data_IF_796205897350
#
_entry.id   IF_796205897350
#
_cell.length_a   1.000
_cell.length_b   1.000
_cell.length_c   1.000
_cell.angle_alpha   90.00
_cell.angle_beta   90.00
_cell.angle_gamma   90.00
#
_symmetry.space_group_name_H-M   'P 1'
#
loop_
_entity.id
_entity.type
_entity.pdbx_description
1 polymer ?
#
# COMPACT_ATOMS: atom_id res chain seq x y z
N UNK A 1 55.65 43.23 -14.38
CA UNK A 1 54.37 42.13 -15.24
C UNK A 1 54.62 41.27 -13.29
N UNK A 2 55.15 41.09 -12.49
CA UNK A 2 55.19 40.16 -11.52
C UNK A 2 54.11 41.33 -10.73
N UNK A 3 54.09 42.58 -10.65
CA UNK A 3 53.21 43.27 -9.59
C UNK A 3 51.79 42.86 -9.86
N UNK A 4 51.51 43.27 -11.13
CA UNK A 4 49.94 42.77 -11.69
C UNK A 4 49.48 41.57 -11.62
N UNK A 5 50.00 40.59 -11.75
CA UNK A 5 49.74 39.25 -11.12
C UNK A 5 49.67 38.59 -10.07
N UNK A 6 50.35 39.51 -8.88
CA UNK A 6 50.22 39.45 -7.09
C UNK A 6 49.22 40.00 -7.29
N UNK A 7 48.43 41.48 -7.62
CA UNK A 7 47.46 42.16 -6.83
C UNK A 7 46.14 41.47 -8.01
N UNK A 8 46.02 40.75 -8.88
CA UNK A 8 45.31 39.91 -9.29
C UNK A 8 44.71 38.82 -8.20
N UNK A 9 45.36 38.17 -8.35
CA UNK A 9 45.60 37.04 -7.41
C UNK A 9 45.07 37.04 -6.06
N UNK A 10 45.44 38.40 -4.97
CA UNK A 10 45.25 39.13 -4.10
C UNK A 10 43.59 39.40 -3.70
N UNK A 11 43.18 39.80 -5.49
CA UNK A 11 41.62 40.04 -5.17
C UNK A 11 41.18 39.12 -5.59
N UNK A 12 41.13 38.00 -6.20
CA UNK A 12 40.61 36.82 -6.05
C UNK A 12 40.34 35.78 -5.39
N UNK A 13 41.10 35.63 -4.59
CA UNK A 13 41.54 35.33 -3.07
C UNK A 13 40.60 35.52 -1.98
N UNK A 14 40.96 37.30 -1.96
CA UNK A 14 39.89 37.83 -1.33
C UNK A 14 38.56 38.08 -1.39
N UNK A 15 38.38 37.84 -2.62
CA UNK A 15 36.67 38.01 -3.39
C UNK A 15 36.33 36.90 -2.59
N UNK A 16 37.09 35.75 -2.89
CA UNK A 16 36.39 33.72 -2.66
C UNK A 16 36.04 33.60 -1.22
N UNK A 17 36.81 34.33 -0.24
CA UNK A 17 36.77 34.41 1.16
C UNK A 17 35.63 35.54 1.60
N UNK A 18 35.20 36.36 1.27
CA UNK A 18 34.47 37.01 1.26
C UNK A 18 33.07 36.09 0.83
N UNK A 19 32.84 35.96 -0.13
CA UNK A 19 31.68 34.72 -0.87
C UNK A 19 31.75 33.83 -0.11
N UNK A 20 32.71 32.68 0.38
CA UNK A 20 32.49 31.64 1.44
C UNK A 20 31.49 32.22 2.56
N UNK A 21 32.40 33.50 3.16
CA UNK A 21 31.61 33.72 4.68
C UNK A 21 30.17 34.61 4.35
N UNK A 22 29.96 34.56 2.70
CA UNK A 22 28.24 35.10 2.85
C UNK A 22 27.63 33.53 3.06
N UNK A 23 28.04 32.48 1.88
CA UNK A 23 27.47 31.40 2.15
C UNK A 23 27.14 31.10 3.76
N UNK A 24 27.83 30.96 4.32
CA UNK A 24 27.64 30.65 5.90
C UNK A 24 27.06 31.36 6.73
N UNK A 25 26.69 32.85 6.47
CA UNK A 25 25.54 33.14 6.80
C UNK A 25 24.74 33.22 6.15
N UNK A 26 24.45 32.67 5.47
CA UNK A 26 23.16 32.43 4.92
C UNK A 26 22.56 30.90 4.90
N UNK A 27 23.37 30.42 5.23
CA UNK A 27 23.34 28.29 6.43
C UNK A 27 22.44 29.04 7.28
N UNK A 28 23.32 29.86 8.12
CA UNK A 28 23.17 30.02 9.60
C UNK A 28 21.89 30.73 9.68
N UNK A 29 21.55 31.25 9.19
CA UNK A 29 20.46 32.48 9.07
C UNK A 29 18.99 31.49 8.50
N UNK A 30 19.27 30.52 7.93
CA UNK A 30 17.82 29.24 7.48
C UNK A 30 17.60 28.80 8.07
N UNK A 31 17.42 28.91 9.58
CA UNK A 31 16.31 28.11 10.78
C UNK A 31 15.30 29.07 11.27
N UNK A 32 14.14 29.45 10.31
CA UNK A 32 12.88 30.04 11.61
C UNK A 32 12.25 28.45 11.85
N UNK A 33 11.97 28.83 12.96
CA UNK A 33 10.90 27.53 13.83
C UNK A 33 9.60 27.57 13.01
N UNK A 34 9.60 26.84 12.31
CA UNK A 34 7.86 26.66 11.79
C UNK A 34 7.58 27.58 10.42
N UNK A 35 7.68 26.84 9.16
CA UNK A 35 7.61 27.44 7.91
C UNK A 35 6.50 26.58 7.16
N UNK A 36 5.61 27.27 6.41
CA UNK A 36 4.52 26.26 5.88
C UNK A 36 4.89 25.41 4.77
N UNK A 37 4.52 24.56 3.68
CA UNK A 37 4.87 23.57 3.23
C UNK A 37 5.58 24.43 1.53
N UNK A 38 4.78 25.87 1.38
CA UNK A 38 4.91 26.68 0.20
C UNK A 38 6.42 27.43 0.34
N UNK A 39 6.69 28.15 1.60
CA UNK A 39 7.86 28.62 2.18
C UNK A 39 9.04 27.53 2.41
N UNK A 40 8.98 26.26 2.87
CA UNK A 40 10.03 24.95 2.87
C UNK A 40 10.55 24.76 1.33
N UNK A 41 9.29 24.74 0.69
CA UNK A 41 10.11 24.50 -0.86
C UNK A 41 10.73 26.05 -1.30
N UNK A 42 10.22 27.12 -1.28
CA UNK A 42 10.70 28.13 -1.66
C UNK A 42 12.43 28.33 -1.14
N UNK A 43 12.50 28.08 -0.08
CA UNK A 43 13.49 27.57 1.11
C UNK A 43 14.41 26.69 1.03
N UNK A 44 14.21 25.61 -0.26
CA UNK A 44 14.97 24.36 -0.96
C UNK A 44 15.39 24.31 -2.13
N UNK A 45 14.53 25.56 -3.15
CA UNK A 45 15.18 26.07 -4.02
C UNK A 45 16.18 27.10 -3.96
N UNK A 46 15.80 28.05 -2.75
CA UNK A 46 16.92 29.15 -2.31
C UNK A 46 18.84 27.96 -2.07
N UNK A 47 18.36 26.82 -1.17
CA UNK A 47 19.77 26.12 -1.08
C UNK A 47 20.36 25.48 -2.30
N UNK A 48 19.14 25.00 -3.23
CA UNK A 48 20.06 24.77 -4.43
C UNK A 48 20.66 25.43 -5.27
N UNK A 49 20.47 26.69 -5.29
CA UNK A 49 21.28 27.65 -6.07
C UNK A 49 22.17 28.11 -5.72
N UNK A 50 21.87 27.85 -4.09
CA UNK A 50 23.64 28.13 -3.01
C UNK A 50 24.09 26.99 -3.63
N UNK A 51 24.25 25.77 -3.39
CA UNK A 51 24.47 24.34 -4.16
C UNK A 51 25.11 24.51 -5.44
N UNK A 52 24.91 24.67 -6.14
CA UNK A 52 24.97 25.04 -7.66
C UNK A 52 25.87 26.24 -7.61
N UNK A 53 25.73 27.50 -7.29
CA UNK A 53 26.67 28.85 -6.87
C UNK A 53 28.18 28.19 -6.46
N UNK A 54 28.15 26.92 -5.22
CA UNK A 54 29.21 26.23 -5.03
C UNK A 54 30.22 25.73 -5.62
N UNK A 55 29.12 25.15 -6.82
CA UNK A 55 29.88 24.15 -7.71
C UNK A 55 30.09 24.57 -8.85
N UNK A 56 30.29 26.01 -8.76
CA UNK A 56 30.69 26.77 -10.25
C UNK A 56 31.93 27.36 -9.71
N UNK A 57 31.97 27.70 -8.22
CA UNK A 57 33.37 28.38 -7.68
C UNK A 57 34.19 27.10 -7.97
N UNK A 58 34.51 26.04 -7.54
CA UNK A 58 35.11 24.85 -7.90
C UNK A 58 36.82 24.87 -9.10
N UNK A 59 35.80 25.01 -10.61
CA UNK A 59 36.97 25.39 -11.43
C UNK A 59 37.95 26.97 -11.47
N UNK A 60 37.51 27.90 -10.73
CA UNK A 60 38.19 29.07 -9.92
C UNK A 60 39.07 29.25 -9.48
N UNK A 61 38.65 28.40 -8.22
CA UNK A 61 39.27 27.80 -6.87
C UNK A 61 40.48 26.90 -7.08
N UNK A 62 40.53 25.96 -8.52
CA UNK A 62 41.35 25.46 -8.90
C UNK A 62 42.63 26.23 -9.44
N UNK A 63 41.93 27.06 -10.10
CA UNK A 63 42.75 28.01 -11.14
C UNK A 63 43.72 29.27 -9.89
N UNK A 64 43.04 29.01 -8.96
CA UNK A 64 43.73 30.18 -7.73
C UNK A 64 44.70 29.09 -7.27
N UNK A 65 44.74 27.89 -7.28
CA UNK A 65 45.55 27.21 -6.34
C UNK A 65 46.48 27.01 -6.95
N UNK A 66 46.29 26.93 -8.41
CA UNK A 66 47.64 26.80 -9.88
C UNK A 66 48.57 28.07 -9.60
N UNK A 67 47.74 29.33 -9.41
CA UNK A 67 48.61 30.14 -9.65
C UNK A 67 49.24 30.66 -8.27
N UNK A 68 48.83 30.23 -7.23
CA UNK A 68 49.80 30.73 -6.09
C UNK A 68 50.93 29.63 -5.99
N UNK A 69 50.77 28.45 -6.64
CA UNK A 69 52.17 27.53 -7.35
C UNK A 69 52.98 28.18 -7.99
N UNK A 70 52.57 28.83 -8.93
CA UNK A 70 53.44 29.33 -9.81
C UNK A 70 54.34 30.48 -9.14
N UNK A 71 53.35 31.26 -8.09
CA UNK A 71 53.64 32.09 -7.15
C UNK A 71 54.54 31.66 -6.38
N UNK A 72 54.82 31.00 -5.64
CA UNK A 72 55.21 30.11 -5.05
C UNK A 72 56.74 29.89 -5.41
N UNK A 73 56.81 28.85 -6.56
CA UNK A 73 58.20 28.69 -7.17
C UNK A 73 58.87 29.50 -7.88
N UNK A 74 58.51 30.85 -8.37
CA UNK A 74 58.99 32.23 -8.42
C UNK A 74 59.15 32.97 -7.29
N UNK A 75 58.83 33.05 -6.36
CA UNK A 75 58.81 33.81 -4.99
C UNK A 75 59.79 33.05 -3.72
N UNK A 76 59.79 32.42 -3.82
CA UNK A 76 59.85 31.55 -2.91
C UNK A 76 59.13 31.55 -1.26
N UNK A 77 58.23 32.70 -1.58
CA UNK A 77 57.10 32.96 -0.23
C UNK A 77 56.24 32.09 0.11
N UNK A 78 56.63 31.91 1.09
CA UNK A 78 55.93 30.95 2.33
C UNK A 78 54.19 31.11 2.34
N UNK A 79 53.69 32.62 1.89
CA UNK A 79 52.49 33.16 1.88
C UNK A 79 51.35 32.17 0.87
N UNK A 80 51.94 31.61 0.00
CA UNK A 80 51.88 31.12 -1.29
C UNK A 80 51.92 29.16 -1.28
N UNK A 81 52.49 28.48 0.01
CA UNK A 81 52.97 27.87 0.39
C UNK A 81 51.97 26.71 0.09
N UNK A 82 52.69 25.05 0.53
CA UNK A 82 51.13 24.04 0.41
C UNK A 82 50.23 24.41 1.70
N UNK A 83 50.86 24.84 2.89
CA UNK A 83 50.01 24.61 4.09
C UNK A 83 48.95 26.11 4.01
N UNK A 84 49.11 27.30 3.12
CA UNK A 84 47.87 28.31 3.01
C UNK A 84 46.95 27.87 1.85
N UNK A 85 47.57 27.45 0.89
CA UNK A 85 46.24 26.73 0.06
C UNK A 85 45.51 25.50 0.55
N UNK A 86 46.23 24.60 1.41
CA UNK A 86 45.58 23.71 1.86
C UNK A 86 45.06 23.71 2.82
N UNK A 87 44.66 24.89 3.64
CA UNK A 87 43.64 25.58 4.43
C UNK A 87 42.71 26.33 4.02
N UNK A 88 42.95 27.16 2.45
CA UNK A 88 42.04 27.60 1.62
C UNK A 88 40.66 26.51 1.22
N UNK A 89 41.84 25.64 0.66
CA UNK A 89 41.06 24.60 -0.20
C UNK A 89 40.26 23.80 1.30
N UNK A 90 40.53 23.15 2.42
CA UNK A 90 39.82 22.62 3.43
C UNK A 90 38.96 23.57 3.63
N UNK A 91 38.76 24.98 3.89
CA UNK A 91 37.20 25.92 4.36
C UNK A 91 36.55 25.58 3.25
N UNK A 92 36.80 25.49 1.85
CA UNK A 92 36.07 25.54 0.74
C UNK A 92 35.02 24.17 0.70
N UNK A 93 36.07 22.50 0.81
CA UNK A 93 35.87 21.80 1.04
C UNK A 93 34.39 21.35 1.96
N UNK A 94 34.63 22.06 3.19
CA UNK A 94 34.38 22.14 4.41
C UNK A 94 32.41 22.51 4.12
N UNK A 95 32.78 24.19 3.66
CA UNK A 95 31.66 24.49 3.51
C UNK A 95 30.77 24.20 2.15
N UNK A 96 31.58 23.48 0.80
CA UNK A 96 30.73 22.52 0.30
C UNK A 96 30.13 21.29 0.97
N UNK A 97 30.39 20.49 2.10
CA UNK A 97 29.89 19.74 2.58
C UNK A 97 28.68 19.94 3.13
N UNK A 98 29.08 21.39 3.71
CA UNK A 98 27.65 21.87 4.85
C UNK A 98 26.54 22.18 3.78
N UNK A 99 26.29 22.87 2.53
CA UNK A 99 25.81 23.52 2.15
C UNK A 99 25.33 21.93 0.82
N UNK A 100 26.18 20.71 0.56
CA UNK A 100 25.26 19.64 0.05
C UNK A 100 24.28 18.82 1.62
N UNK A 101 24.79 18.77 2.81
CA UNK A 101 24.31 17.97 4.25
C UNK A 101 23.02 18.87 4.08
N UNK A 102 22.69 20.42 4.09
CA UNK A 102 21.63 21.20 4.48
C UNK A 102 20.68 21.09 3.35
N UNK A 103 21.18 20.71 1.82
CA UNK A 103 20.04 20.32 1.21
C UNK A 103 19.61 18.99 0.98
N UNK A 104 20.59 18.02 1.45
CA UNK A 104 19.93 16.83 1.77
C UNK A 104 18.98 16.85 3.14
N UNK A 105 19.20 17.12 4.12
CA UNK A 105 18.39 16.82 5.22
C UNK A 105 17.29 17.62 4.71
N UNK A 106 16.87 18.80 4.34
CA UNK A 106 15.51 19.51 3.67
C UNK A 106 15.07 18.66 2.75
N UNK A 107 15.69 18.29 1.85
CA UNK A 107 15.14 16.79 0.84
C UNK A 107 14.71 16.12 1.45
N UNK A 108 14.94 15.32 1.99
CA UNK A 108 14.26 14.30 2.93
C UNK A 108 13.14 14.63 3.69
N UNK A 109 13.31 15.14 4.79
CA UNK A 109 11.87 16.13 5.66
C UNK A 109 11.02 16.70 4.46
N UNK A 110 11.06 17.29 3.25
CA UNK A 110 10.19 17.60 2.45
C UNK A 110 9.71 16.39 1.74
N UNK A 111 10.36 15.44 1.86
CA UNK A 111 9.66 14.00 1.01
C UNK A 111 8.78 13.66 2.05
N UNK A 112 8.96 13.33 3.47
CA UNK A 112 8.42 12.58 4.20
C UNK A 112 7.15 13.63 4.86
N UNK A 113 7.49 14.77 4.30
CA UNK A 113 5.93 15.68 4.41
C UNK A 113 4.83 15.64 3.34
N UNK A 114 5.23 15.30 2.46
CA UNK A 114 4.96 14.94 1.05
C UNK A 114 3.84 13.64 1.23
N UNK A 115 4.71 12.69 1.19
CA UNK A 115 4.42 11.21 1.60
C UNK A 115 3.67 11.13 2.68
N UNK A 116 3.41 11.52 3.80
CA UNK A 116 2.59 11.48 5.11
C UNK A 116 1.00 11.91 4.90
N UNK A 117 1.18 13.57 3.55
CA UNK A 117 -0.45 13.64 3.33
C UNK A 117 -0.48 12.60 2.59
N UNK A 118 0.15 12.29 1.30
CA UNK A 118 -0.29 11.35 0.18
C UNK A 118 -0.71 10.31 1.00
N UNK A 119 -0.30 9.55 2.02
CA UNK A 119 -0.97 8.54 3.18
C UNK A 119 -1.87 8.69 3.68
N UNK A 120 -1.82 9.78 3.73
CA UNK A 120 -3.36 10.64 5.34
C UNK A 120 -4.03 10.57 3.71
N UNK A 121 -4.25 10.41 2.66
CA UNK A 121 -4.94 10.64 1.63
C UNK A 121 -5.77 9.19 1.32
N UNK A 122 -4.84 8.48 1.84
CA UNK A 122 -5.87 6.59 1.32
C UNK A 122 -7.10 6.49 2.48
N UNK A 123 -8.23 5.94 1.73
CA UNK A 123 -9.44 5.28 2.68
C UNK A 123 -8.89 4.31 3.12
N UNK A 124 -7.96 4.29 4.07
CA UNK A 124 -7.53 2.66 5.15
C UNK A 124 -8.65 2.08 5.34
N UNK A 125 -9.84 2.67 5.82
CA UNK A 125 -11.26 1.70 6.27
C UNK A 125 -11.97 0.77 4.99
N UNK A 126 -12.06 2.14 3.84
CA UNK A 126 -12.42 1.07 2.21
C UNK A 126 -11.12 -0.20 2.04
N UNK A 127 -9.99 0.30 2.24
CA UNK A 127 -8.69 -0.28 1.61
C UNK A 127 -8.65 -2.00 2.07
N UNK A 128 -8.85 -1.82 4.02
CA UNK A 128 -9.44 -3.15 4.76
C UNK A 128 -10.02 -3.39 4.39
N UNK A 129 -11.63 -2.87 4.33
CA UNK A 129 -13.05 -3.91 3.73
C UNK A 129 -12.40 -4.37 2.44
N UNK A 130 -12.20 -3.60 1.54
CA UNK A 130 -12.16 -4.44 -0.27
C UNK A 130 -11.11 -5.82 0.44
N UNK A 131 -10.14 -5.87 1.44
CA UNK A 131 -9.14 -6.84 1.43
C UNK A 131 -10.17 -7.69 2.39
N UNK A 132 -10.81 -7.75 2.80
CA UNK A 132 -11.52 -8.75 3.73
C UNK A 132 -12.65 -9.24 2.91
N UNK A 133 -13.29 -8.17 2.19
CA UNK A 133 -14.10 -9.07 1.02
C UNK A 133 -13.64 -9.26 -0.02
N UNK A 134 -12.33 -9.56 -0.41
CA UNK A 134 -11.48 -10.49 -1.12
C UNK A 134 -11.55 -11.67 -0.24
N UNK A 135 -11.04 -11.55 0.68
CA UNK A 135 -10.61 -13.26 1.83
C UNK A 135 -11.81 -13.66 1.83
N UNK A 136 -12.83 -12.75 2.08
CA UNK A 136 -14.34 -13.75 2.40
C UNK A 136 -14.75 -14.50 1.16
N UNK A 137 -14.46 -13.11 -0.48
CA UNK A 137 -15.16 -14.01 -1.61
C UNK A 137 -14.21 -15.50 -1.83
N UNK A 138 -13.52 -15.12 -1.67
CA UNK A 138 -12.00 -16.29 -1.99
C UNK A 138 -12.43 -17.85 -1.24
N UNK A 139 -12.80 -17.04 0.09
CA UNK A 139 -12.96 -18.69 0.69
C UNK A 139 -14.48 -18.96 0.41
N UNK A 140 -15.40 -18.06 0.27
CA UNK A 140 -17.13 -18.59 -0.49
C UNK A 140 -16.68 -19.48 -1.61
N UNK A 141 -15.74 -19.41 -2.79
CA UNK A 141 -15.86 -19.83 -4.36
C UNK A 141 -14.62 -21.30 -3.41
N UNK A 142 -13.61 -20.75 -2.56
CA UNK A 142 -13.27 -22.42 -2.58
C UNK A 142 -13.92 -23.24 -1.73
N UNK A 143 -14.81 -22.84 -0.88
CA UNK A 143 -15.46 -23.53 0.04
C UNK A 143 -16.85 -24.63 -1.11
N UNK A 144 -17.31 -23.43 -1.65
CA UNK A 144 -18.22 -23.73 -2.43
C UNK A 144 -18.01 -24.79 -3.71
N UNK A 145 -16.51 -24.63 -4.23
CA UNK A 145 -15.91 -25.64 -5.38
C UNK A 145 -15.85 -27.11 -4.43
N UNK A 146 -15.18 -27.26 -3.17
CA UNK A 146 -15.03 -28.28 -2.92
C UNK A 146 -16.50 -29.21 -2.15
N UNK A 147 -16.62 -28.02 -1.78
CA UNK A 147 -18.41 -29.15 -1.04
C UNK A 147 -19.68 -29.39 -2.72
N UNK A 148 -18.94 -28.62 -3.66
CA UNK A 148 -20.37 -29.20 -4.78
C UNK A 148 -19.30 -30.38 -5.58
N UNK A 149 -18.02 -29.89 -5.55
CA UNK A 149 -17.52 -31.25 -6.28
C UNK A 149 -17.68 -32.50 -5.38
N UNK A 150 -17.13 -32.49 -3.94
CA UNK A 150 -17.11 -33.66 -3.28
C UNK A 150 -18.69 -34.14 -3.22
N UNK A 151 -19.69 -33.69 -3.52
CA UNK A 151 -21.19 -33.85 -3.84
C UNK A 151 -21.00 -34.70 -4.55
N UNK A 152 -20.23 -34.18 -6.06
CA UNK A 152 -20.16 -35.31 -7.37
C UNK A 152 -19.42 -36.52 -7.09
N UNK A 153 -18.26 -36.71 -6.24
CA UNK A 153 -17.92 -37.76 -6.27
C UNK A 153 -18.84 -38.77 -5.29
N UNK A 154 -19.30 -38.17 -4.27
CA UNK A 154 -19.85 -38.76 -3.26
C UNK A 154 -21.02 -39.40 -4.25
N UNK A 155 -21.97 -39.14 -4.98
CA UNK A 155 -22.97 -39.55 -5.83
C UNK A 155 -22.41 -40.34 -6.92
N UNK A 156 -21.45 -40.38 -7.49
CA UNK A 156 -20.95 -41.42 -8.76
C UNK A 156 -20.43 -42.66 -8.44
N UNK A 157 -20.26 -42.44 -6.59
CA UNK A 157 -19.30 -43.68 -6.17
C UNK A 157 -20.24 -44.35 -5.39
N UNK A 158 -21.50 -43.52 -4.66
CA UNK A 158 -22.28 -44.31 -4.27
C UNK A 158 -23.74 -44.65 -4.55
N UNK A 159 -24.28 -43.75 -5.60
CA UNK A 159 -25.56 -43.91 -5.80
C UNK A 159 -25.53 -44.48 -7.68
N UNK A 160 -24.32 -45.41 -7.92
CA UNK A 160 -24.22 -44.93 -9.13
C UNK A 160 -25.34 -46.32 -10.58
N UNK A 161 -26.55 -46.23 -9.66
CA UNK A 161 -27.86 -47.82 -9.89
C UNK A 161 -28.58 -46.88 -11.01
N UNK A 162 -29.21 -45.85 -11.39
CA UNK A 162 -30.31 -45.05 -11.32
C UNK A 162 -29.58 -44.02 -12.30
N UNK A 163 -29.53 -44.53 -13.94
CA UNK A 163 -29.04 -43.37 -14.59
C UNK A 163 -30.13 -41.95 -15.44
N UNK A 164 -31.05 -41.94 -14.29
CA UNK A 164 -32.33 -40.72 -14.94
C UNK A 164 -31.87 -39.69 -13.98
N UNK A 165 -31.65 -40.03 -12.96
CA UNK A 165 -31.32 -38.90 -11.76
C UNK A 165 -29.82 -38.28 -11.75
N UNK A 166 -28.90 -38.88 -12.71
CA UNK A 166 -27.54 -38.46 -12.62
C UNK A 166 -27.46 -37.18 -13.83
N UNK A 167 -28.38 -36.91 -14.79
CA UNK A 167 -28.33 -36.10 -15.90
C UNK A 167 -28.66 -34.91 -15.01
N UNK A 168 -29.97 -34.60 -14.22
CA UNK A 168 -30.71 -33.22 -14.13
C UNK A 168 -29.75 -33.21 -12.83
N UNK A 169 -29.08 -34.19 -11.56
CA UNK A 169 -28.56 -33.68 -10.87
C UNK A 169 -27.29 -32.64 -10.90
N UNK A 170 -26.65 -33.50 -12.28
CA UNK A 170 -25.16 -32.55 -12.84
C UNK A 170 -25.45 -31.48 -13.09
N UNK A 171 -26.64 -31.31 -13.99
CA UNK A 171 -26.93 -30.14 -14.38
C UNK A 171 -27.06 -29.10 -13.55
N UNK A 172 -28.33 -29.68 -12.62
CA UNK A 172 -28.76 -28.72 -11.20
C UNK A 172 -27.33 -28.04 -10.36
N UNK A 173 -26.43 -28.82 -10.03
CA UNK A 173 -24.73 -29.14 -9.68
C UNK A 173 -24.12 -27.70 -10.64
N UNK A 174 -23.92 -27.85 -11.53
CA UNK A 174 -23.01 -26.60 -12.78
C UNK A 174 -23.32 -25.68 -12.52
N UNK A 175 -25.33 -25.20 -12.62
CA UNK A 175 -25.78 -24.04 -12.64
C UNK A 175 -25.40 -23.34 -11.01
N UNK A 176 -25.73 -24.04 -10.14
CA UNK A 176 -25.03 -23.30 -8.56
C UNK A 176 -23.62 -22.77 -9.00
N UNK A 177 -22.48 -23.68 -9.29
CA UNK A 177 -21.48 -23.20 -9.53
C UNK A 177 -21.41 -21.93 -10.49
N UNK A 178 -21.55 -22.19 -11.49
CA UNK A 178 -21.71 -20.85 -12.26
C UNK A 178 -22.50 -19.37 -12.34
N UNK A 179 -23.80 -19.57 -10.66
CA UNK A 179 -24.03 -18.93 -10.32
C UNK A 179 -23.14 -18.34 -9.13
N UNK A 180 -22.29 -19.26 -8.38
CA UNK A 180 -21.37 -18.55 -7.10
C UNK A 180 -20.07 -18.09 -7.99
N UNK A 181 -19.72 -18.12 -8.87
CA UNK A 181 -18.43 -17.50 -9.33
C UNK A 181 -18.91 -16.57 -10.14
N UNK A 182 -20.06 -16.03 -10.64
CA UNK A 182 -20.60 -15.08 -11.14
C UNK A 182 -20.90 -14.50 -10.32
N UNK A 183 -21.14 -14.42 -9.29
CA UNK A 183 -21.72 -13.57 -7.92
C UNK A 183 -20.04 -13.29 -7.11
N UNK A 184 -19.16 -13.78 -7.03
CA UNK A 184 -17.91 -13.56 -6.84
C UNK A 184 -17.41 -12.64 -7.89
N UNK A 185 -17.39 -12.77 -9.03
CA UNK A 185 -16.56 -11.95 -10.13
C UNK A 185 -17.65 -10.79 -9.96
N UNK A 186 -18.77 -10.80 -9.90
CA UNK A 186 -19.12 -8.81 -9.44
C UNK A 186 -19.36 -8.16 -7.84
N UNK A 187 -18.72 -9.55 -6.99
CA UNK A 187 -18.94 -8.69 -5.82
C UNK A 187 -16.69 -8.06 -5.86
N UNK A 188 -16.20 -8.57 -6.81
CA UNK A 188 -14.89 -8.16 -7.16
C UNK A 188 -14.86 -7.15 -7.39
N UNK A 189 -15.54 -6.55 -8.56
CA UNK A 189 -15.56 -5.52 -9.00
C UNK A 189 -16.18 -4.90 -8.24
N UNK A 190 -16.97 -4.91 -8.11
CA UNK A 190 -17.83 -3.65 -6.84
C UNK A 190 -17.09 -3.50 -6.07
N UNK A 191 -16.17 -3.96 -5.28
CA UNK A 191 -15.60 -3.46 -4.08
C UNK A 191 -14.63 -2.37 -4.51
N UNK A 192 -13.92 -3.17 -5.95
CA UNK A 192 -12.74 -1.79 -6.54
C UNK A 192 -13.25 -0.96 -6.70
N UNK A 193 -14.76 -0.52 -7.18
CA UNK A 193 -15.54 0.26 -7.65
C UNK A 193 -15.40 1.34 -5.92
N UNK A 194 -15.64 0.42 -4.98
CA UNK A 194 -15.77 1.18 -3.97
C UNK A 194 -14.65 1.79 -3.12
N UNK A 195 -13.48 0.96 -3.53
CA UNK A 195 -11.91 1.37 -3.13
C UNK A 195 -11.62 2.79 -4.43
N UNK A 196 -12.06 2.68 -5.64
CA UNK A 196 -11.67 4.13 -6.16
C UNK A 196 -13.13 5.21 -5.80
N UNK A 197 -13.82 4.90 -5.08
CA UNK A 197 -14.75 6.10 -4.96
C UNK A 197 -14.36 6.55 -3.27
N UNK A 198 -13.63 5.47 -2.49
CA UNK A 198 -13.10 5.91 -1.17
C UNK A 198 -12.36 7.07 -1.63
N UNK A 199 -10.83 6.92 -2.58
CA UNK A 199 -10.07 7.60 -3.30
C UNK A 199 -10.55 8.93 -3.46
N UNK A 200 -11.53 9.19 -4.31
CA UNK A 200 -11.79 10.41 -5.42
C UNK A 200 -12.86 11.23 -4.08
N UNK A 201 -13.49 10.42 -2.92
CA UNK A 201 -14.47 10.82 -1.68
C UNK A 201 -12.86 11.61 -0.71
N UNK A 202 -11.78 11.15 -0.38
CA UNK A 202 -10.83 11.28 0.17
C UNK A 202 -10.46 13.55 -0.59
N UNK A 203 -10.40 14.31 0.61
CA UNK A 203 -10.14 15.41 0.71
C UNK A 203 -8.64 16.20 0.31
N UNK A 204 -7.91 14.74 -0.34
CA UNK A 204 -6.82 15.26 -0.77
C UNK A 204 -6.85 15.82 -2.44
N UNK A 205 -7.95 15.30 -3.07
CA UNK A 205 -8.32 15.72 -4.56
C UNK A 205 -9.08 16.75 -4.82
N UNK A 206 -10.17 16.94 -3.72
CA UNK A 206 -11.46 18.03 -3.09
C UNK A 206 -10.45 19.41 -3.31
N UNK A 207 -9.51 19.65 -2.45
CA UNK A 207 -8.56 21.15 -2.73
C UNK A 207 -8.28 21.79 -3.87
N UNK A 208 -8.15 20.66 -4.91
CA UNK A 208 -7.45 21.97 -6.48
C UNK A 208 -9.29 21.99 -7.02
N UNK A 209 -10.26 21.39 -6.97
CA UNK A 209 -11.53 21.07 -8.09
C UNK A 209 -13.01 22.12 -7.25
N UNK A 210 -12.39 22.85 -5.91
CA UNK A 210 -13.11 23.07 -5.43
C UNK A 210 -13.05 24.56 -5.93
N UNK A 211 -12.16 24.90 -6.60
CA UNK A 211 -12.62 26.59 -7.55
C UNK A 211 -13.40 26.68 -8.44
N UNK A 212 -13.73 25.78 -8.98
CA UNK A 212 -15.33 25.40 -10.40
C UNK A 212 -16.73 24.69 -10.02
N UNK A 213 -17.90 25.82 -9.52
CA UNK A 213 -19.06 25.78 -8.62
C UNK A 213 -20.21 25.16 -9.38
N UNK A 214 -20.17 23.87 -10.13
CA UNK A 214 -21.43 23.50 -10.11
C UNK A 214 -21.64 21.75 -10.54
N UNK A 215 -20.58 21.49 -10.47
CA UNK A 215 -21.26 19.22 -10.11
C UNK A 215 -21.08 18.65 -9.02
N UNK A 216 -20.54 19.03 -7.82
CA UNK A 216 -21.18 18.31 -6.56
C UNK A 216 -22.57 18.08 -6.42
N UNK A 217 -23.59 18.34 -6.53
CA UNK A 217 -24.55 17.39 -6.28
C UNK A 217 -24.59 15.96 -7.26
N UNK A 218 -24.42 15.85 -8.23
CA UNK A 218 -24.49 14.60 -8.69
C UNK A 218 -23.62 13.48 -8.37
N UNK A 219 -22.05 14.18 -7.61
CA UNK A 219 -21.27 13.39 -6.99
C UNK A 219 -22.07 12.73 -5.51
N UNK A 220 -22.77 13.57 -5.10
CA UNK A 220 -23.23 13.47 -3.86
C UNK A 220 -24.47 12.07 -3.81
N UNK A 221 -25.14 12.46 -4.60
CA UNK A 221 -26.52 11.20 -5.08
C UNK A 221 -25.71 9.99 -5.72
N UNK A 222 -24.45 9.79 -6.32
CA UNK A 222 -23.59 8.48 -6.99
C UNK A 222 -23.35 7.99 -5.78
N UNK A 223 -22.39 8.34 -4.69
CA UNK A 223 -21.87 8.05 -3.53
C UNK A 223 -23.36 7.65 -2.89
N UNK A 224 -24.34 8.45 -2.43
CA UNK A 224 -25.55 8.08 -1.81
C UNK A 224 -26.22 7.05 -2.63
N UNK A 225 -26.52 6.68 -3.53
CA UNK A 225 -26.41 5.25 -4.84
C UNK A 225 -25.35 4.20 -4.17
N UNK A 226 -24.47 4.31 -4.53
CA UNK A 226 -23.17 3.22 -3.93
C UNK A 226 -23.32 2.85 -2.11
N UNK A 227 -23.71 3.98 -1.67
CA UNK A 227 -23.52 3.58 -0.17
C UNK A 227 -25.05 2.44 -0.03
N UNK A 228 -26.04 2.91 -0.34
CA UNK A 228 -27.62 2.20 -0.68
C UNK A 228 -27.00 1.08 -0.93
N UNK A 229 -26.62 0.59 -2.16
CA UNK A 229 -26.57 -0.69 -2.80
C UNK A 229 -25.48 -1.41 -1.94
N UNK A 230 -24.50 -0.82 -1.47
CA UNK A 230 -23.64 -1.56 -0.22
C UNK A 230 -24.64 -2.34 0.59
N UNK A 231 -25.11 -1.61 0.98
CA UNK A 231 -25.71 -2.06 2.40
C UNK A 231 -27.20 -3.58 2.23
N UNK A 232 -27.88 -2.99 0.89
CA UNK A 232 -28.68 -3.99 0.00
C UNK A 232 -27.69 -5.22 0.27
N UNK A 233 -26.84 -5.38 -0.73
CA UNK A 233 -25.56 -6.25 -0.86
C UNK A 233 -24.84 -7.10 0.48
N UNK A 234 -24.90 -6.18 1.39
CA UNK A 234 -24.22 -6.82 2.82
C UNK A 234 -25.80 -7.39 3.34
N UNK A 235 -27.03 -6.99 3.82
CA UNK A 235 -27.66 -7.51 4.04
C UNK A 235 -28.22 -8.91 2.77
N UNK A 236 -27.89 -9.14 1.82
CA UNK A 236 -28.12 -10.03 1.45
C UNK A 236 -27.24 -11.34 1.35
N UNK A 237 -25.82 -10.79 1.77
CA UNK A 237 -24.54 -11.63 2.13
C UNK A 237 -24.78 -12.33 3.69
N UNK A 238 -25.11 -11.54 4.75
CA UNK A 238 -25.28 -11.88 5.95
C UNK A 238 -26.54 -13.22 5.38
N UNK A 239 -27.50 -12.88 5.31
CA UNK A 239 -28.47 -14.02 4.58
C UNK A 239 -28.27 -15.30 4.48
N UNK A 240 -27.01 -14.94 3.29
CA UNK A 240 -26.64 -16.40 2.65
C UNK A 240 -25.98 -16.86 3.61
N UNK A 241 -24.86 -16.08 4.59
CA UNK A 241 -24.13 -16.62 5.09
C UNK A 241 -24.58 -17.62 6.83
N UNK A 242 -25.85 -16.93 6.92
CA UNK A 242 -26.94 -17.49 8.10
C UNK A 242 -27.45 -18.73 7.45
N UNK A 243 -28.06 -18.87 5.93
CA UNK A 243 -28.56 -19.70 5.66
C UNK A 243 -27.18 -20.98 5.31
N UNK A 244 -26.48 -20.76 5.47
CA UNK A 244 -25.37 -21.50 5.23
C UNK A 244 -24.69 -22.24 6.33
N UNK A 245 -24.98 -21.15 7.21
CA UNK A 245 -24.16 -21.86 8.48
C UNK A 245 -24.78 -23.19 9.56
N UNK A 246 -26.71 -23.11 9.04
CA UNK A 246 -27.52 -23.94 9.56
C UNK A 246 -26.79 -25.02 8.91
N UNK A 247 -26.93 -25.73 7.60
CA UNK A 247 -26.47 -26.91 7.52
C UNK A 247 -24.78 -27.32 7.92
N UNK A 248 -24.17 -26.34 7.56
CA UNK A 248 -22.74 -26.56 8.32
C UNK A 248 -22.39 -26.66 9.75
N UNK A 249 -23.09 -26.03 10.63
CA UNK A 249 -23.00 -26.42 11.87
C UNK A 249 -24.21 -27.70 12.65
N UNK A 250 -25.28 -27.93 12.34
CA UNK A 250 -25.93 -29.02 11.81
C UNK A 250 -24.85 -30.39 11.80
N UNK A 251 -24.28 -30.57 10.54
CA UNK A 251 -22.98 -31.42 9.79
C UNK A 251 -22.20 -31.82 11.05
N UNK A 252 -21.45 -30.44 11.22
CA UNK A 252 -20.58 -30.61 12.63
C UNK A 252 -20.98 -31.05 13.84
N UNK A 253 -22.47 -31.00 13.90
CA UNK A 253 -22.80 -31.93 15.56
C UNK A 253 -22.63 -32.53 15.15
N UNK A 254 -23.12 -33.60 13.78
CA UNK A 254 -23.74 -35.00 13.48
C UNK A 254 -22.04 -35.42 13.67
N UNK A 255 -21.03 -34.94 13.16
CA UNK A 255 -19.67 -35.68 12.48
C UNK A 255 -18.93 -35.83 14.07
N UNK A 256 -18.95 -34.62 15.36
CA UNK A 256 -18.34 -34.75 16.44
C UNK A 256 -19.50 -35.95 17.62
N UNK A 257 -20.60 -35.73 17.36
CA UNK A 257 -21.46 -37.04 18.27
C UNK A 257 -20.73 -38.09 17.45
N UNK A 258 -20.60 -38.37 15.80
CA UNK A 258 -20.21 -39.93 15.39
C UNK A 258 -18.57 -40.18 15.91
N UNK A 259 -17.96 -39.24 15.85
CA UNK A 259 -16.33 -39.06 16.36
C UNK A 259 -16.40 -39.89 17.80
N UNK A 260 -17.08 -39.06 18.65
CA UNK A 260 -17.04 -39.39 20.20
C UNK A 260 -17.55 -40.75 20.14
N UNK A 261 -18.37 -41.17 19.80
CA UNK A 261 -19.13 -42.90 19.36
C UNK A 261 -18.15 -43.89 19.04
N UNK A 262 -17.54 -43.32 18.13
CA UNK A 262 -15.93 -44.09 18.40
C UNK A 262 -14.87 -44.42 18.90
N UNK A 263 -15.18 -44.16 20.14
CA UNK A 263 -14.22 -44.32 21.28
C UNK A 263 -14.42 -45.88 21.55
N UNK A 264 -13.47 -46.36 22.08
CA UNK A 264 -12.85 -47.47 22.35
C UNK A 264 -13.87 -49.03 23.81
N UNK A 265 -14.86 -48.13 24.30
CA UNK A 265 -15.70 -48.72 25.40
C UNK A 265 -16.85 -49.84 25.31
N UNK A 266 -17.64 -49.88 23.72
CA UNK A 266 -18.53 -50.56 23.00
C UNK A 266 -17.83 -52.13 22.38
N UNK A 267 -18.04 -52.65 22.99
CA UNK A 267 -17.82 -54.27 22.36
C UNK A 267 -18.84 -54.44 22.00
N UNK A 268 -18.83 -53.97 20.19
CA UNK A 268 -19.60 -54.49 18.86
C UNK A 268 -19.20 -55.43 18.58
N UNK A 269 -19.56 -56.59 17.79
CA UNK A 269 -18.98 -56.97 17.05
C UNK A 269 -19.26 -56.49 15.47
N UNK A 270 -19.96 -55.83 15.18
CA UNK A 270 -19.90 -54.68 13.88
C UNK A 270 -19.92 -53.24 13.70
N UNK A 271 -18.93 -53.08 12.92
CA UNK A 271 -18.16 -51.52 12.96
C UNK A 271 -19.07 -50.94 12.01
N UNK A 272 -20.10 -51.35 11.13
CA UNK A 272 -20.83 -51.14 9.86
C UNK A 272 -21.93 -50.59 10.23
N UNK A 273 -22.38 -50.65 11.35
CA UNK A 273 -24.00 -50.34 11.34
C UNK A 273 -24.27 -49.01 12.29
N UNK A 274 -23.90 -48.44 13.01
CA UNK A 274 -23.77 -47.23 13.68
C UNK A 274 -24.76 -45.99 13.18
N UNK A 275 -25.79 -46.17 12.10
CA UNK A 275 -26.61 -45.05 11.42
C UNK A 275 -27.37 -44.04 11.95
N UNK A 276 -26.45 -42.63 12.23
CA UNK A 276 -27.23 -41.31 12.73
C UNK A 276 -28.39 -41.27 12.05
N UNK A 277 -29.66 -41.83 12.38
CA UNK A 277 -30.87 -41.48 11.76
C UNK A 277 -30.99 -39.58 11.90
N UNK A 278 -31.09 -39.01 10.41
CA UNK A 278 -31.25 -37.60 10.72
C UNK A 278 -33.28 -37.47 10.73
N UNK A 279 -34.16 -38.40 10.80
CA UNK A 279 -35.12 -37.57 11.30
C UNK A 279 -35.24 -37.65 12.97
N UNK A 280 -34.23 -38.05 13.48
CA UNK A 280 -34.66 -38.05 15.13
C UNK A 280 -34.52 -36.10 15.54
N UNK A 281 -33.92 -35.31 14.17
CA UNK A 281 -33.59 -33.70 14.52
C UNK A 281 -34.72 -33.50 13.45
N UNK A 282 -36.41 -33.90 13.79
CA UNK A 282 -37.65 -33.38 13.07
C UNK A 282 -37.02 -31.63 12.81
N UNK A 283 -36.97 -31.54 11.36
CA UNK A 283 -37.61 -30.43 11.08
C UNK A 283 -37.38 -30.34 9.43
N UNK A 284 -38.65 -30.32 8.40
CA UNK A 284 -38.56 -30.25 6.99
C UNK A 284 -39.07 -31.82 6.46
N UNK A 285 -40.00 -32.20 5.93
CA UNK A 285 -40.15 -33.58 5.31
C UNK A 285 -40.21 -33.25 3.69
N UNK A 286 -39.37 -32.31 3.27
CA UNK A 286 -39.54 -32.04 1.76
C UNK A 286 -38.34 -32.25 1.02
N UNK A 287 -36.94 -32.67 1.79
CA UNK A 287 -35.92 -33.07 1.06
C UNK A 287 -35.25 -34.40 1.39
N UNK A 288 -36.35 -34.81 0.29
CA UNK A 288 -36.00 -36.27 0.36
C UNK A 288 -35.32 -36.82 -0.26
N UNK A 289 -33.92 -36.45 -0.92
CA UNK A 289 -33.02 -37.10 -1.71
C UNK A 289 -31.80 -36.67 -1.25
N UNK A 290 -31.74 -35.64 -0.12
CA UNK A 290 -30.37 -34.81 -0.36
C UNK A 290 -29.41 -34.73 0.88
N UNK A 291 -29.74 -35.74 2.17
CA UNK A 291 -29.49 -35.86 3.21
C UNK A 291 -28.54 -37.17 3.15
N UNK A 292 -27.22 -37.40 3.25
CA UNK A 292 -26.42 -37.58 4.13
C UNK A 292 -26.71 -38.62 4.62
N UNK A 293 -26.90 -40.24 4.38
CA UNK A 293 -25.78 -41.24 4.81
C UNK A 293 -24.53 -41.13 5.59
N UNK A 294 -24.25 -40.45 6.40
CA UNK A 294 -22.86 -40.63 6.63
C UNK A 294 -22.75 -41.85 7.15
N UNK A 295 -22.57 -43.05 6.41
CA UNK A 295 -22.04 -44.23 6.69
C UNK A 295 -20.65 -44.25 6.09
N UNK A 296 -19.50 -45.02 7.34
CA UNK A 296 -18.27 -45.57 6.92
C UNK A 296 -18.39 -46.81 7.59
#
# INVERSE_FOLDING_TARGET
MASSQWTLFLASHQQLLQWMQSVEQELGGALPPQVGLKEKASLLERLRGVQSDVEAKAPPLSRLMEQALELHEKTGDQTFGPEARGELSAKYSDISASVKRCVDAWRLQGCFECCIKCLGGVPYASLVATILCFIGVALFCGCGHVALSGTLTMLDNHFSTVTTDHATLTMVIQIFQYIIYGIASFFFVYAILLLAEGFYTTSAIKKELQSDFKTTACGRCITAFFMFLTYIMFLAFLAIFGFTAIPVFLFFNMWTTCSAMRSPDANITSPDSICVDVRQYGELPHIHSFIFSVCH
#
